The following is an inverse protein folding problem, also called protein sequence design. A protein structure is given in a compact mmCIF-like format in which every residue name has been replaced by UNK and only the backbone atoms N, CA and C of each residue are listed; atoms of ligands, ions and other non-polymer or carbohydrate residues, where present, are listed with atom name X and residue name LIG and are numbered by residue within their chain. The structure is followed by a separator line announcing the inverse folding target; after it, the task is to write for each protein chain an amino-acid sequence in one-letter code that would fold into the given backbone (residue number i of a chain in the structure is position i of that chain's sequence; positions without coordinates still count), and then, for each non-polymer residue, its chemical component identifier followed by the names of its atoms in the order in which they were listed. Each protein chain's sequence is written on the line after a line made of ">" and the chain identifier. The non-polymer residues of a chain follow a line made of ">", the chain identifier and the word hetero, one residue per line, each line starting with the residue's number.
data_IF_968350509182
#
_entry.id   IF_968350509182
#
_cell.length_a   1.000
_cell.length_b   1.000
_cell.length_c   1.000
_cell.angle_alpha   90.00
_cell.angle_beta   90.00
_cell.angle_gamma   90.00
#
_symmetry.space_group_name_H-M   'P 1'
#
loop_
_entity.id
_entity.type
_entity.pdbx_description
1 polymer ?
#
# COMPACT_ATOMS: atom_id res chain seq x y z
N UNK A 1 10.84 -10.34 -30.05
CA UNK A 1 10.84 -10.38 -28.20
C UNK A 1 11.05 -12.08 -28.13
N UNK A 2 11.61 -12.02 -26.82
CA UNK A 2 11.77 -13.81 -26.41
C UNK A 2 10.59 -14.04 -25.90
N UNK A 3 9.60 -14.72 -25.32
CA UNK A 3 8.61 -15.25 -24.51
C UNK A 3 9.23 -15.00 -23.01
N UNK A 4 10.29 -15.17 -22.45
CA UNK A 4 11.07 -14.67 -21.19
C UNK A 4 10.87 -13.25 -20.93
N UNK A 5 10.96 -12.55 -21.92
CA UNK A 5 10.92 -11.09 -21.61
C UNK A 5 9.71 -10.61 -21.38
N UNK A 6 8.66 -11.32 -22.57
CA UNK A 6 7.10 -10.95 -22.15
C UNK A 6 6.70 -11.41 -20.84
N UNK A 7 7.12 -12.35 -20.27
CA UNK A 7 6.61 -13.25 -18.78
C UNK A 7 6.96 -12.28 -18.01
N UNK A 8 8.08 -11.47 -18.09
CA UNK A 8 8.89 -10.53 -17.19
C UNK A 8 8.10 -9.63 -16.81
N UNK A 9 7.82 -8.61 -18.14
CA UNK A 9 6.91 -7.88 -18.09
C UNK A 9 5.63 -7.92 -17.45
N UNK A 10 5.09 -8.81 -18.19
CA UNK A 10 3.56 -9.31 -17.51
C UNK A 10 3.80 -9.34 -15.85
N UNK A 11 4.68 -9.75 -15.42
CA UNK A 11 5.21 -10.26 -13.79
C UNK A 11 5.67 -8.48 -13.16
N UNK A 12 6.27 -7.69 -14.09
CA UNK A 12 6.50 -6.32 -13.28
C UNK A 12 5.29 -5.35 -13.22
N UNK A 13 4.28 -5.63 -14.24
CA UNK A 13 3.40 -4.93 -14.06
C UNK A 13 1.98 -5.43 -12.94
N UNK A 14 2.11 -6.46 -12.95
CA UNK A 14 0.91 -7.01 -11.76
C UNK A 14 1.71 -6.75 -10.39
N UNK A 15 3.03 -7.23 -10.14
CA UNK A 15 3.67 -6.72 -9.36
C UNK A 15 3.64 -4.96 -8.82
N UNK A 16 3.74 -4.07 -9.96
CA UNK A 16 3.75 -2.70 -10.03
C UNK A 16 1.90 -2.37 -9.33
N UNK A 17 1.04 -3.26 -10.15
CA UNK A 17 -0.18 -2.78 -9.67
C UNK A 17 -0.84 -3.77 -8.08
N UNK A 18 0.11 -4.34 -7.69
CA UNK A 18 -0.21 -5.14 -6.11
C UNK A 18 0.13 -3.62 -5.30
N UNK A 19 1.51 -3.64 -5.89
CA UNK A 19 2.28 -2.58 -5.16
C UNK A 19 1.53 -1.30 -4.57
N UNK A 20 0.85 -1.04 -5.13
CA UNK A 20 0.06 0.52 -5.44
C UNK A 20 -1.25 0.19 -4.45
N UNK A 21 -1.87 -0.97 -4.25
CA UNK A 21 -3.26 -1.26 -3.38
C UNK A 21 -3.25 -0.26 -1.64
N UNK A 22 -2.17 -0.90 -1.10
CA UNK A 22 -1.97 -0.33 0.41
C UNK A 22 -1.95 1.37 0.17
N UNK A 23 -1.95 2.17 -1.11
CA UNK A 23 -1.51 3.42 -1.05
C UNK A 23 -3.14 4.19 -1.34
N UNK A 24 -3.66 3.52 -2.12
CA UNK A 24 -5.09 3.32 -2.55
C UNK A 24 -6.20 3.56 -1.84
N UNK A 25 -5.92 2.41 -0.77
CA UNK A 25 -6.79 2.18 0.20
C UNK A 25 -6.44 3.28 1.78
N UNK A 26 -5.54 3.58 1.80
CA UNK A 26 -5.37 4.62 2.69
C UNK A 26 -5.71 5.89 2.36
N UNK A 27 -5.91 6.38 0.65
CA UNK A 27 -6.44 7.60 0.14
C UNK A 27 -7.67 7.18 0.29
N UNK A 28 -8.45 6.46 -0.14
CA UNK A 28 -9.94 5.63 -0.17
C UNK A 28 -10.94 6.27 1.00
N UNK A 29 -10.13 5.42 2.46
CA UNK A 29 -10.45 5.29 3.47
C UNK A 29 -10.13 7.05 4.12
N UNK A 30 -9.85 8.15 3.49
CA UNK A 30 -9.39 9.21 4.34
C UNK A 30 -8.71 9.59 5.71
N UNK A 31 -7.94 8.47 6.31
CA UNK A 31 -7.55 8.30 7.31
C UNK A 31 -6.50 9.40 7.59
N UNK A 32 -6.36 10.00 8.65
CA UNK A 32 -5.70 11.13 9.27
C UNK A 32 -3.89 10.87 9.09
N UNK A 33 -3.58 9.68 9.21
CA UNK A 33 -2.57 9.04 9.12
C UNK A 33 -1.96 8.71 7.38
N UNK A 34 -2.64 9.07 6.07
CA UNK A 34 -2.14 9.29 4.96
C UNK A 34 -0.31 9.17 4.83
N UNK A 35 -0.14 10.26 5.53
CA UNK A 35 1.71 10.37 5.61
C UNK A 35 2.22 9.71 5.88
N UNK A 36 1.73 8.87 6.78
CA UNK A 36 2.59 7.59 7.96
C UNK A 36 2.48 6.14 6.41
N UNK A 37 0.97 6.42 5.84
CA UNK A 37 1.14 5.17 5.13
C UNK A 37 1.69 4.91 3.99
N UNK A 38 2.07 6.36 3.41
CA UNK A 38 3.00 6.53 2.18
C UNK A 38 4.03 6.72 2.19
N UNK A 39 4.94 6.96 3.60
CA UNK A 39 6.13 6.82 3.87
C UNK A 39 6.71 5.22 4.15
N UNK A 40 5.74 4.13 4.59
CA UNK A 40 5.92 2.90 4.73
C UNK A 40 5.94 2.39 3.54
N UNK A 41 5.19 2.20 2.78
CA UNK A 41 4.94 2.07 1.12
C UNK A 41 5.98 2.23 0.61
N UNK A 42 6.19 3.66 0.84
CA UNK A 42 7.82 4.19 -0.26
C UNK A 42 9.17 3.30 0.23
N UNK A 43 9.23 3.25 1.06
CA UNK A 43 10.56 2.73 2.32
C UNK A 43 10.84 1.34 2.63
N UNK A 44 9.36 0.62 2.81
CA UNK A 44 9.55 -0.61 3.28
C UNK A 44 8.05 -1.01 2.15
N UNK A 45 7.70 -0.81 1.11
CA UNK A 45 6.52 -1.81 0.28
C UNK A 45 7.25 -2.48 -0.91
N UNK A 46 8.55 -2.41 -0.64
CA UNK A 46 10.01 -3.45 -1.04
C UNK A 46 9.64 -4.70 -0.49
N UNK A 47 9.07 -5.02 1.46
CA UNK A 47 9.09 -5.60 1.72
C UNK A 47 8.00 -6.29 1.98
N UNK A 48 6.99 -7.27 2.31
CA UNK A 48 5.95 -8.16 2.55
C UNK A 48 4.97 -7.48 3.93
N UNK A 49 6.25 -7.61 4.77
CA UNK A 49 5.94 -6.48 5.71
C UNK A 49 5.51 -5.00 6.10
N UNK A 50 6.05 -4.42 5.23
CA UNK A 50 5.63 -2.75 5.09
C UNK A 50 4.81 -2.76 4.35
N UNK A 51 4.36 -3.79 3.81
CA UNK A 51 3.37 -3.83 3.11
C UNK A 51 1.47 -4.46 4.07
N UNK A 52 1.71 -4.87 5.05
CA UNK A 52 0.79 -5.64 5.94
C UNK A 52 0.78 -4.52 7.13
N UNK A 53 1.63 -4.18 6.94
CA UNK A 53 1.90 -3.09 8.14
C UNK A 53 1.34 -1.24 7.99
N UNK A 54 1.64 -1.01 6.25
CA UNK A 54 0.64 0.06 5.50
C UNK A 54 -0.49 0.12 5.79
N UNK A 55 -1.26 -1.71 5.44
CA UNK A 55 -2.75 -1.89 5.43
C UNK A 55 -3.61 -1.80 6.47
N UNK A 56 -2.04 -2.33 7.98
CA UNK A 56 -3.01 -2.46 9.20
C UNK A 56 -3.30 -1.06 9.68
N UNK A 57 -2.30 -0.10 9.23
CA UNK A 57 -2.25 1.31 9.65
C UNK A 57 -3.74 2.26 8.72
N UNK A 58 -3.51 1.67 7.45
CA UNK A 58 -4.69 2.24 6.57
C UNK A 58 -6.13 1.70 7.13
N UNK A 59 -6.50 0.53 7.70
CA UNK A 59 -7.50 -0.26 8.54
C UNK A 59 -7.75 0.34 9.56
N UNK A 60 -6.67 0.87 10.86
CA UNK A 60 -7.00 1.71 11.81
C UNK A 60 -8.24 2.62 11.71
N UNK A 61 -9.26 2.35 13.19
CA UNK A 61 -10.08 3.14 12.22
C UNK A 61 -10.02 4.86 13.49
N UNK A 62 -10.34 5.76 12.87
CA UNK A 62 -9.96 7.05 13.95
C UNK A 62 -10.22 7.16 15.74
N UNK A 63 -9.56 7.24 16.24
CA UNK A 63 -10.21 7.54 17.64
C UNK A 63 -11.57 8.01 17.68
N UNK A 64 -12.20 7.50 18.04
CA UNK A 64 -13.79 8.41 18.47
C UNK A 64 -13.25 8.64 19.61
N UNK A 65 -12.53 10.62 18.92
CA UNK A 65 -12.58 11.72 20.68
C UNK A 65 -13.86 11.65 20.86
N UNK A 66 -13.67 11.91 22.52
CA UNK A 66 -14.94 11.88 23.57
C UNK A 66 -15.69 12.66 22.90
N UNK A 67 -17.15 11.96 23.29
CA UNK A 67 -18.40 13.05 23.60
C UNK A 67 -18.49 13.14 24.71
N UNK A 68 -18.36 14.78 24.80
CA UNK A 68 -19.14 15.91 25.52
C UNK A 68 -19.17 16.95 24.73
#
# INVERSE_FOLDING_TARGET
>A
MSANVIVVFLGLIVAALVYFVPAVVAFSRGVPNKGSVLVLNLFLGWTLVGWVVALAMAARSAPQGPRY
#
